data_IF_057656642068
#
_entry.id   IF_057656642068
#
_cell.length_a   1.000
_cell.length_b   1.000
_cell.length_c   1.000
_cell.angle_alpha   90.00
_cell.angle_beta   90.00
_cell.angle_gamma   90.00
#
_symmetry.space_group_name_H-M   'P 1'
#
loop_
_entity.id
_entity.type
_entity.pdbx_description
1 polymer ?
#
# COMPACT_ATOMS: atom_id res chain seq x y z
N UNK A 1 -11.52 -34.25 2.39
CA UNK A 1 -12.27 -35.10 3.71
C UNK A 1 -13.57 -34.28 4.08
N UNK A 2 -14.70 -34.81 3.75
CA UNK A 2 -15.85 -34.28 4.11
C UNK A 2 -15.84 -34.18 5.38
N UNK A 3 -16.07 -33.88 6.03
CA UNK A 3 -16.76 -34.82 7.68
C UNK A 3 -17.40 -32.99 8.54
N UNK A 4 -18.49 -33.88 8.61
CA UNK A 4 -19.58 -32.94 9.74
C UNK A 4 -20.32 -31.65 9.54
N UNK A 5 -21.41 -31.83 9.13
CA UNK A 5 -22.53 -31.28 8.62
C UNK A 5 -23.60 -32.68 8.87
N UNK A 6 -23.97 -32.64 9.95
CA UNK A 6 -24.89 -33.97 10.12
C UNK A 6 -26.54 -33.52 9.60
N UNK A 7 -26.38 -33.90 8.59
CA UNK A 7 -27.61 -34.00 7.27
C UNK A 7 -28.06 -35.91 7.46
N UNK A 8 -28.92 -35.71 8.52
CA UNK A 8 -29.72 -37.27 8.40
C UNK A 8 -31.06 -36.66 7.97
N UNK A 9 -30.73 -37.41 6.48
CA UNK A 9 -32.21 -37.35 6.09
C UNK A 9 -32.54 -38.90 6.44
N UNK A 10 -33.65 -38.34 6.97
CA UNK A 10 -34.71 -38.78 7.42
C UNK A 10 -35.77 -38.88 6.09
N UNK A 11 -35.68 -39.66 5.20
CA UNK A 11 -37.29 -39.66 4.33
C UNK A 11 -37.92 -40.93 4.87
N UNK A 12 -38.94 -40.37 5.28
CA UNK A 12 -39.95 -40.84 5.67
C UNK A 12 -41.55 -40.07 5.28
N UNK A 13 -42.17 -40.77 4.65
CA UNK A 13 -43.80 -40.60 4.54
C UNK A 13 -44.66 -39.65 5.18
N UNK A 14 -45.30 -38.84 4.16
CA UNK A 14 -46.58 -38.32 4.68
C UNK A 14 -46.97 -37.55 5.55
N UNK A 15 -45.92 -36.97 6.54
CA UNK A 15 -46.05 -36.18 7.51
C UNK A 15 -45.22 -34.84 7.85
N UNK A 16 -45.22 -34.13 6.58
CA UNK A 16 -44.53 -33.20 6.11
C UNK A 16 -43.58 -31.88 7.42
N UNK A 17 -44.27 -32.03 8.37
CA UNK A 17 -44.72 -30.65 9.82
C UNK A 17 -42.86 -30.47 9.98
N UNK A 18 -42.34 -31.77 10.00
CA UNK A 18 -40.95 -31.86 10.81
C UNK A 18 -39.54 -31.19 10.44
N UNK A 19 -39.57 -31.42 9.24
CA UNK A 19 -38.03 -31.37 8.33
C UNK A 19 -38.37 -29.39 8.08
N UNK A 20 -39.60 -28.78 7.60
CA UNK A 20 -39.59 -27.50 7.42
C UNK A 20 -39.51 -27.04 8.53
N UNK A 21 -40.00 -27.39 10.00
CA UNK A 21 -39.78 -26.27 10.66
C UNK A 21 -38.09 -26.22 11.23
N UNK A 22 -37.59 -27.56 11.45
CA UNK A 22 -35.94 -27.37 11.48
C UNK A 22 -35.25 -26.65 10.63
N UNK A 23 -35.60 -26.82 9.37
CA UNK A 23 -35.22 -25.70 8.41
C UNK A 23 -35.25 -24.34 8.28
N UNK A 24 -36.61 -23.85 8.66
CA UNK A 24 -36.98 -22.27 9.46
C UNK A 24 -36.20 -21.74 10.51
N UNK A 25 -36.25 -22.88 11.61
CA UNK A 25 -35.71 -22.99 12.89
C UNK A 25 -34.05 -22.60 12.84
N UNK A 26 -33.48 -23.35 11.88
CA UNK A 26 -32.06 -23.11 11.68
C UNK A 26 -32.06 -21.72 10.94
N UNK A 27 -32.56 -20.87 10.04
CA UNK A 27 -32.47 -20.00 9.35
C UNK A 27 -32.65 -18.73 10.33
N UNK A 28 -33.85 -18.72 11.14
CA UNK A 28 -34.13 -17.98 12.22
C UNK A 28 -32.53 -17.34 12.96
N UNK A 29 -32.34 -18.64 13.83
CA UNK A 29 -31.07 -18.58 14.11
C UNK A 29 -29.88 -18.11 14.02
N UNK A 30 -29.49 -18.06 12.34
CA UNK A 30 -28.93 -18.03 11.59
C UNK A 30 -28.95 -16.19 11.23
N UNK A 31 -30.10 -15.52 11.14
CA UNK A 31 -30.49 -14.46 10.75
C UNK A 31 -30.20 -13.88 12.23
N UNK A 32 -30.75 -14.22 13.22
CA UNK A 32 -30.90 -13.83 14.48
C UNK A 32 -29.13 -12.95 14.98
N UNK A 33 -28.47 -14.46 14.82
CA UNK A 33 -26.89 -14.24 14.74
C UNK A 33 -26.45 -13.17 14.40
N UNK A 34 -26.78 -12.69 13.00
CA UNK A 34 -26.28 -12.05 11.96
C UNK A 34 -26.73 -10.54 12.35
N UNK A 35 -27.98 -10.39 12.69
CA UNK A 35 -28.70 -9.14 13.36
C UNK A 35 -27.17 -8.58 14.96
N UNK A 36 -27.92 -9.64 15.45
CA UNK A 36 -26.80 -9.39 16.83
C UNK A 36 -25.44 -8.81 16.39
N UNK A 37 -24.95 -9.37 15.61
CA UNK A 37 -23.39 -9.30 15.57
C UNK A 37 -23.37 -7.73 15.10
N UNK A 38 -24.18 -7.47 13.99
CA UNK A 38 -24.40 -6.17 13.20
C UNK A 38 -24.39 -5.15 14.59
N UNK A 39 -25.91 -5.14 15.13
CA UNK A 39 -26.07 -4.43 16.56
C UNK A 39 -24.81 -4.48 17.08
N UNK A 40 -24.40 -5.32 17.70
CA UNK A 40 -22.96 -5.26 18.79
C UNK A 40 -21.84 -4.69 18.29
N UNK A 41 -21.50 -4.65 16.65
CA UNK A 41 -20.86 -4.26 15.71
C UNK A 41 -20.99 -2.44 16.03
N UNK A 42 -21.87 -1.76 15.47
CA UNK A 42 -22.41 -0.61 15.49
C UNK A 42 -22.63 0.47 16.84
N UNK A 43 -22.46 -0.42 18.19
CA UNK A 43 -22.81 0.00 19.22
C UNK A 43 -21.70 0.17 19.68
N UNK A 44 -20.60 -1.10 19.94
CA UNK A 44 -19.44 -0.79 19.80
C UNK A 44 -18.31 0.40 19.35
N UNK A 45 -18.38 0.57 18.10
CA UNK A 45 -17.86 1.80 17.13
C UNK A 45 -18.54 3.02 17.51
N UNK A 46 -19.78 2.85 17.64
CA UNK A 46 -20.52 4.16 18.38
C UNK A 46 -19.97 4.58 20.15
N UNK A 47 -19.68 3.60 20.61
CA UNK A 47 -19.10 3.61 21.81
C UNK A 47 -17.48 4.09 21.66
N UNK A 48 -16.52 3.59 21.68
CA UNK A 48 -15.06 3.86 20.88
C UNK A 48 -14.92 4.50 20.17
N UNK A 49 -15.71 5.30 19.54
CA UNK A 49 -15.40 6.60 18.81
C UNK A 49 -15.29 8.14 19.68
N UNK A 50 -16.07 7.92 20.65
CA UNK A 50 -16.39 8.80 21.98
C UNK A 50 -14.73 9.11 22.76
N UNK A 51 -14.18 7.26 22.46
CA UNK A 51 -12.81 7.45 23.38
C UNK A 51 -11.18 7.40 22.15
N UNK A 52 -11.75 8.08 20.62
CA UNK A 52 -10.99 7.89 20.49
C UNK A 52 -10.25 6.83 19.25
N UNK A 53 -10.71 5.45 19.85
CA UNK A 53 -10.38 4.38 19.88
C UNK A 53 -11.01 3.30 18.53
N UNK A 54 -10.56 2.25 18.10
CA UNK A 54 -11.26 1.24 17.59
C UNK A 54 -11.54 1.07 16.02
N UNK A 55 -10.48 0.84 15.35
CA UNK A 55 -10.92 0.67 13.97
C UNK A 55 -11.13 -0.71 13.62
N UNK A 56 -10.99 -1.72 14.57
CA UNK A 56 -10.56 -3.19 14.66
C UNK A 56 -11.72 -3.69 15.14
N UNK A 57 -11.77 -3.26 16.66
CA UNK A 57 -12.49 -4.12 17.58
C UNK A 57 -13.85 -4.40 17.52
N UNK A 58 -14.87 -3.32 17.12
CA UNK A 58 -16.42 -3.59 16.38
C UNK A 58 -16.23 -4.75 15.81
N UNK A 59 -15.41 -5.10 15.01
CA UNK A 59 -15.67 -6.48 14.22
C UNK A 59 -15.27 -7.82 14.58
N UNK A 60 -13.96 -7.30 15.51
CA UNK A 60 -13.59 -8.78 16.64
C UNK A 60 -14.62 -9.20 17.53
N UNK A 61 -15.77 -8.13 17.74
CA UNK A 61 -16.84 -8.63 18.68
C UNK A 61 -17.53 -9.13 17.64
N UNK A 62 -18.02 -8.48 16.36
CA UNK A 62 -18.82 -8.87 15.33
C UNK A 62 -18.52 -10.43 14.96
N UNK A 63 -17.42 -10.79 14.69
CA UNK A 63 -17.24 -11.78 14.40
C UNK A 63 -17.38 -12.96 15.50
N UNK A 64 -17.13 -12.98 16.59
CA UNK A 64 -16.89 -13.56 17.80
C UNK A 64 -18.56 -14.11 17.94
N UNK A 65 -19.57 -13.20 17.76
CA UNK A 65 -20.79 -13.59 17.49
C UNK A 65 -21.31 -14.03 16.23
N UNK A 66 -20.62 -14.31 15.08
CA UNK A 66 -21.03 -14.59 14.25
C UNK A 66 -20.01 -14.87 13.16
N UNK A 67 -19.15 -15.88 13.07
CA UNK A 67 -17.82 -15.80 12.61
C UNK A 67 -17.59 -15.69 11.72
N UNK A 68 -18.95 -16.54 10.29
CA UNK A 68 -19.49 -16.07 8.84
C UNK A 68 -20.27 -15.43 8.51
N UNK A 69 -20.18 -14.15 9.29
CA UNK A 69 -21.27 -12.10 8.65
C UNK A 69 -21.04 -12.09 7.89
N UNK A 70 -19.71 -12.09 7.63
CA UNK A 70 -19.63 -11.57 5.94
C UNK A 70 -19.75 -12.62 4.93
N UNK A 71 -20.00 -13.96 4.50
CA UNK A 71 -20.93 -14.80 3.74
C UNK A 71 -22.66 -14.01 4.08
N UNK A 72 -22.81 -13.75 5.18
CA UNK A 72 -24.39 -13.37 4.93
C UNK A 72 -24.63 -12.07 4.53
N UNK A 73 -23.54 -11.26 4.66
CA UNK A 73 -24.06 -9.85 4.04
C UNK A 73 -24.25 -9.45 2.67
N UNK A 74 -25.53 -8.80 1.78
CA UNK A 74 -25.49 -8.67 0.65
C UNK A 74 -24.45 -7.32 0.70
N UNK A 75 -23.26 -7.48 -0.16
CA UNK A 75 -22.40 -6.40 -0.55
C UNK A 75 -22.80 -5.63 -2.03
N UNK A 76 -22.59 -4.06 -1.81
CA UNK A 76 -22.62 -3.84 -3.13
C UNK A 76 -22.32 -5.02 -4.76
N UNK A 77 -22.75 -4.21 -5.38
CA UNK A 77 -22.43 -5.04 -6.81
C UNK A 77 -21.15 -4.71 -7.34
N UNK A 78 -20.03 -3.63 -7.07
CA UNK A 78 -19.05 -3.37 -6.96
C UNK A 78 -18.11 -3.09 -5.81
N UNK A 79 -17.15 -4.36 -5.76
CA UNK A 79 -16.17 -4.67 -4.58
C UNK A 79 -14.88 -4.70 -5.44
N UNK A 80 -14.47 -3.40 -4.95
CA UNK A 80 -12.86 -3.10 -5.49
C UNK A 80 -11.66 -3.59 -4.65
N UNK A 81 -10.79 -4.33 -4.35
CA UNK A 81 -10.17 -4.61 -3.71
C UNK A 81 -8.68 -3.84 -4.32
N UNK A 82 -7.67 -3.54 -3.08
CA UNK A 82 -6.04 -2.95 -3.40
C UNK A 82 -5.67 -3.63 -2.43
N UNK A 83 -3.97 -4.58 -3.21
CA UNK A 83 -3.35 -4.58 -2.60
C UNK A 83 -1.65 -4.72 -3.42
N UNK A 84 -0.98 -5.04 -3.02
CA UNK A 84 0.67 -4.96 -3.53
C UNK A 84 1.49 -4.45 -2.17
N UNK A 85 2.85 -4.23 -2.20
CA UNK A 85 4.01 -4.17 -0.72
C UNK A 85 3.39 -2.01 -0.58
N UNK A 86 3.69 -1.58 -1.96
CA UNK A 86 3.42 -0.04 -2.09
C UNK A 86 2.05 0.30 -3.10
N UNK A 87 2.25 1.32 -2.53
CA UNK A 87 1.06 2.12 -3.20
C UNK A 87 -0.51 2.31 -2.67
N UNK A 88 -0.65 1.22 -1.96
CA UNK A 88 -2.24 0.60 -1.62
C UNK A 88 -2.95 1.96 -1.07
N UNK A 89 -2.57 2.19 0.30
CA UNK A 89 -3.73 3.74 0.67
C UNK A 89 -3.37 4.69 -0.92
N UNK A 90 -2.59 5.14 -1.12
CA UNK A 90 -2.88 6.39 -2.17
C UNK A 90 -3.58 6.29 -3.37
N UNK A 91 -3.68 4.66 -4.00
CA UNK A 91 -4.09 3.95 -4.99
C UNK A 91 -6.01 3.97 -4.47
N UNK A 92 -6.33 3.06 -2.99
CA UNK A 92 -7.09 3.32 -2.43
C UNK A 92 -7.77 4.89 -2.29
N UNK A 93 -6.92 5.85 -1.48
CA UNK A 93 -7.94 7.13 -1.43
C UNK A 93 -8.07 7.93 -3.27
N UNK A 94 -7.32 7.53 -4.06
CA UNK A 94 -7.30 8.19 -5.41
C UNK A 94 -8.33 7.43 -6.18
N UNK A 95 -9.07 6.14 -6.02
CA UNK A 95 -10.35 6.05 -6.50
C UNK A 95 -11.32 5.89 -5.54
N UNK A 96 -10.98 6.40 -4.10
CA UNK A 96 -12.15 6.84 -3.61
C UNK A 96 -12.38 7.93 -3.44
N UNK A 97 -11.63 8.60 -4.00
CA UNK A 97 -12.11 10.68 -4.82
C UNK A 97 -12.61 10.88 -6.02
N UNK A 98 -12.14 10.01 -6.24
CA UNK A 98 -12.73 10.01 -8.10
C UNK A 98 -14.06 9.53 -8.34
N UNK A 99 -14.52 8.25 -7.67
CA UNK A 99 -15.97 7.28 -7.64
C UNK A 99 -16.52 8.72 -6.87
N UNK A 100 -16.31 9.04 -5.79
CA UNK A 100 -17.55 10.07 -4.80
C UNK A 100 -17.77 11.52 -5.55
N UNK A 101 -16.77 12.01 -6.40
CA UNK A 101 -16.77 12.91 -7.44
C UNK A 101 -17.76 12.85 -8.38
N UNK A 102 -17.48 10.88 -8.88
CA UNK A 102 -18.68 10.44 -9.77
C UNK A 102 -19.78 10.28 -9.57
N UNK A 103 -20.81 10.96 -8.32
CA UNK A 103 -21.52 10.52 -7.41
C UNK A 103 -21.99 9.35 -6.41
N UNK A 104 -20.90 8.62 -6.60
CA UNK A 104 -20.96 7.26 -6.15
C UNK A 104 -20.79 7.41 -4.84
N UNK A 105 -21.56 6.54 -4.06
CA UNK A 105 -21.39 5.93 -2.67
C UNK A 105 -20.74 5.11 -2.32
N UNK A 106 -19.33 5.48 -1.93
CA UNK A 106 -18.14 4.81 -1.39
C UNK A 106 -17.92 4.31 -0.23
N UNK A 107 -17.90 3.15 0.11
CA UNK A 107 -17.65 2.73 1.71
C UNK A 107 -16.23 2.18 1.18
N UNK A 108 -15.44 2.43 2.13
CA UNK A 108 -13.74 1.70 2.21
C UNK A 108 -13.23 2.61 3.41
N UNK A 109 -12.09 1.09 4.00
CA UNK A 109 -11.35 1.26 5.43
C UNK A 109 -10.75 2.53 5.41
N UNK A 110 -11.13 3.72 5.42
CA UNK A 110 -10.06 4.78 5.47
C UNK A 110 -8.90 4.90 6.43
N UNK A 111 -9.28 3.99 7.70
CA UNK A 111 -8.40 3.88 8.53
C UNK A 111 -7.26 3.28 8.70
N UNK A 112 -6.92 2.15 7.40
CA UNK A 112 -5.70 1.34 7.02
C UNK A 112 -6.00 -0.01 8.03
N UNK A 113 -7.37 -0.23 8.14
CA UNK A 113 -7.54 -1.67 9.21
C UNK A 113 -8.08 -2.44 8.21
N UNK A 114 -7.09 -3.13 7.69
CA UNK A 114 -7.03 -3.96 6.37
C UNK A 114 -7.51 -5.36 6.87
N UNK A 115 -7.12 -5.66 8.42
CA UNK A 115 -7.04 -7.33 8.48
C UNK A 115 -8.98 -7.84 8.22
N UNK A 116 -9.26 -8.63 8.67
CA UNK A 116 -10.61 -9.42 8.90
C UNK A 116 -11.26 -8.44 9.73
N UNK A 117 -10.92 -8.79 10.73
CA UNK A 117 -11.95 -7.45 12.13
C UNK A 117 -12.37 -6.52 11.40
N UNK A 118 -10.95 -5.41 10.98
CA UNK A 118 -11.54 -3.82 10.27
C UNK A 118 -12.22 -3.78 8.95
N UNK A 119 -11.93 -5.57 8.18
CA UNK A 119 -12.85 -5.13 6.93
C UNK A 119 -14.59 -5.41 7.92
N UNK A 120 -14.32 -6.18 8.42
CA UNK A 120 -15.76 -6.81 9.32
C UNK A 120 -16.35 -5.49 9.98
N UNK A 121 -15.49 -4.48 10.42
CA UNK A 121 -16.16 -3.30 11.55
C UNK A 121 -16.53 -2.58 10.21
N UNK A 122 -16.11 -2.22 9.55
CA UNK A 122 -16.10 -1.47 8.41
C UNK A 122 -17.56 -1.73 7.16
N UNK A 123 -17.58 -2.71 6.70
CA UNK A 123 -18.98 -3.71 6.47
C UNK A 123 -20.02 -3.68 7.12
N UNK A 124 -20.46 -4.16 8.23
CA UNK A 124 -21.58 -4.34 9.16
C UNK A 124 -21.84 -2.65 9.90
N UNK A 125 -20.77 -2.01 9.55
CA UNK A 125 -20.95 -0.61 10.02
C UNK A 125 -21.78 0.34 8.91
N UNK A 126 -22.28 -0.14 7.91
CA UNK A 126 -22.50 0.41 6.61
C UNK A 126 -23.86 -0.38 6.48
N UNK A 127 -24.13 -1.60 6.93
CA UNK A 127 -25.26 -2.29 7.07
C UNK A 127 -26.52 -1.94 7.31
N UNK A 128 -27.58 -2.35 6.97
CA UNK A 128 -28.80 -2.55 7.74
C UNK A 128 -29.17 -3.51 8.61
N UNK A 129 -29.37 -3.64 9.33
CA UNK A 129 -29.93 -4.32 10.48
C UNK A 129 -30.30 -6.21 9.75
N UNK A 130 -30.70 -6.32 8.71
CA UNK A 130 -31.33 -6.89 7.46
C UNK A 130 -29.89 -7.24 6.36
N UNK A 131 -28.99 -6.83 7.04
CA UNK A 131 -27.44 -7.48 6.15
C UNK A 131 -27.26 -6.69 4.76
N UNK A 132 -28.14 -5.74 4.79
CA UNK A 132 -27.73 -5.06 2.95
C UNK A 132 -26.49 -3.93 3.57
N UNK A 133 -25.46 -4.31 2.71
CA UNK A 133 -24.85 -2.51 2.72
C UNK A 133 -25.37 -1.33 1.75
N UNK A 134 -25.09 -0.16 2.66
CA UNK A 134 -25.58 0.92 2.31
C UNK A 134 -24.62 1.55 1.46
N UNK A 135 -24.31 1.26 0.10
CA UNK A 135 -23.43 2.23 -0.80
C UNK A 135 -23.44 1.17 -2.22
N UNK A 136 -22.70 2.11 -2.73
CA UNK A 136 -22.83 1.62 -4.54
C UNK A 136 -21.33 0.94 -4.47
N UNK A 137 -20.51 1.25 -3.99
CA UNK A 137 -19.09 0.45 -3.79
C UNK A 137 -18.53 0.11 -2.83
N UNK A 138 -18.32 -1.08 -2.49
CA UNK A 138 -17.16 -1.39 -1.48
C UNK A 138 -15.53 -0.93 -2.07
N UNK A 139 -14.75 -0.78 -1.31
CA UNK A 139 -13.32 -0.24 -1.73
C UNK A 139 -13.05 -0.68 -0.58
N UNK A 140 -11.79 -1.95 -0.68
CA UNK A 140 -10.82 -2.13 0.51
C UNK A 140 -9.61 -1.84 0.01
N UNK A 141 -8.73 -1.04 1.24
CA UNK A 141 -7.33 -1.81 1.64
C UNK A 141 -7.33 -3.13 2.08
N UNK A 142 -6.08 -3.97 1.37
CA UNK A 142 -6.04 -5.42 1.62
C UNK A 142 -4.77 -5.38 2.06
N UNK A 143 -4.17 -6.04 3.17
CA UNK A 143 -2.84 -6.56 3.51
C UNK A 143 -2.61 -7.34 2.75
N UNK A 144 -1.23 -7.89 1.99
CA UNK A 144 -1.04 -9.28 1.04
C UNK A 144 -1.15 -10.17 1.90
N UNK A 145 -0.87 -10.50 3.18
CA UNK A 145 -1.09 -11.84 4.11
C UNK A 145 -2.51 -12.07 4.36
N UNK A 146 -3.08 -10.74 4.49
CA UNK A 146 -4.73 -11.07 5.45
C UNK A 146 -5.72 -10.98 4.72
N UNK A 147 -5.35 -10.93 3.53
CA UNK A 147 -6.38 -10.65 2.67
C UNK A 147 -7.56 -12.14 2.23
N UNK A 148 -6.58 -13.23 2.19
CA UNK A 148 -7.46 -14.28 2.43
C UNK A 148 -8.02 -14.85 3.08
N UNK A 149 -8.20 -14.21 4.36
CA UNK A 149 -9.28 -14.41 5.63
C UNK A 149 -10.38 -14.07 5.21
N UNK A 150 -10.19 -12.76 4.38
CA UNK A 150 -11.71 -12.21 4.40
C UNK A 150 -12.49 -12.32 3.01
N UNK A 151 -11.15 -12.71 2.20
CA UNK A 151 -11.99 -12.65 0.49
C UNK A 151 -12.49 -14.10 0.89
N UNK A 152 -12.24 -15.32 1.95
CA UNK A 152 -12.70 -16.89 1.12
C UNK A 152 -14.09 -16.73 1.78
N UNK A 153 -14.55 -15.23 2.65
CA UNK A 153 -16.42 -14.76 3.01
C UNK A 153 -17.03 -14.39 1.26
N UNK A 154 -16.21 -13.83 0.82
CA UNK A 154 -16.38 -13.16 -0.61
C UNK A 154 -15.55 -12.76 -1.79
N UNK A 155 -15.37 -12.94 -3.08
CA UNK A 155 -15.06 -12.69 -3.71
C UNK A 155 -15.01 -10.65 -4.05
N UNK A 156 -13.98 -9.71 -4.43
CA UNK A 156 -14.21 -8.87 -4.80
C UNK A 156 -14.03 -9.06 -6.21
N UNK A 157 -14.82 -8.15 -6.98
CA UNK A 157 -15.37 -7.67 -8.30
C UNK A 157 -14.19 -7.63 -9.24
N UNK A 158 -13.41 -6.68 -8.31
CA UNK A 158 -12.07 -6.31 -9.03
C UNK A 158 -11.22 -6.28 -8.23
N UNK A 159 -9.85 -7.08 -8.36
CA UNK A 159 -8.65 -6.85 -7.23
C UNK A 159 -7.61 -6.30 -8.19
N UNK A 160 -7.02 -5.05 -7.53
CA UNK A 160 -5.96 -4.30 -8.00
C UNK A 160 -4.58 -5.22 -7.70
N UNK A 161 -3.39 -5.20 -7.95
CA UNK A 161 -2.18 -5.67 -7.26
C UNK A 161 -1.07 -4.75 -7.94
N UNK A 162 -0.68 -4.21 -7.28
CA UNK A 162 0.28 -2.67 -7.81
C UNK A 162 1.51 -2.80 -7.81
N UNK A 163 2.16 -4.17 -7.03
CA UNK A 163 3.60 -4.27 -7.34
C UNK A 163 3.88 -5.20 -5.65
N UNK A 164 5.01 -6.03 -6.20
CA UNK A 164 5.20 -6.78 -5.17
C UNK A 164 7.08 -6.46 -5.12
N UNK A 165 7.32 -6.00 -3.67
CA UNK A 165 8.83 -5.87 -3.52
C UNK A 165 8.89 -6.23 -1.94
N UNK A 166 10.61 -6.80 -1.96
CA UNK A 166 10.84 -7.22 -0.28
C UNK A 166 10.58 -5.75 0.42
N UNK A 167 9.69 -6.42 1.38
CA UNK A 167 8.68 -5.35 2.30
C UNK A 167 8.58 -5.79 4.07
N UNK A 168 9.10 -5.01 4.93
CA UNK A 168 8.87 -5.61 6.56
C UNK A 168 9.31 -7.12 6.41
N UNK A 169 10.83 -7.01 6.46
CA UNK A 169 11.35 -8.98 6.19
C UNK A 169 11.17 -9.39 7.12
N UNK A 170 10.93 -8.76 8.64
CA UNK A 170 10.88 -9.32 9.74
C UNK A 170 9.56 -10.07 9.94
N UNK A 171 8.38 -9.15 9.00
CA UNK A 171 7.02 -9.39 9.37
C UNK A 171 6.66 -10.62 7.84
N UNK A 172 7.11 -10.21 6.99
CA UNK A 172 6.56 -10.92 5.41
C UNK A 172 7.26 -11.75 5.15
N UNK A 173 8.49 -11.80 5.43
CA UNK A 173 9.37 -12.52 4.84
C UNK A 173 9.94 -12.44 3.12
N UNK A 174 10.53 -13.91 2.84
CA UNK A 174 10.88 -13.65 1.09
C UNK A 174 9.45 -13.41 0.20
N UNK A 175 9.76 -12.47 -0.48
CA UNK A 175 8.47 -12.32 -1.26
C UNK A 175 7.82 -13.15 -2.11
N UNK A 176 8.31 -13.93 -2.25
CA UNK A 176 7.46 -15.61 -2.52
C UNK A 176 6.26 -15.70 -1.71
N UNK A 177 6.58 -15.87 -0.28
CA UNK A 177 5.75 -16.06 0.82
C UNK A 177 4.64 -15.34 0.51
N UNK A 178 4.68 -13.84 0.10
CA UNK A 178 3.73 -12.69 -0.20
C UNK A 178 2.96 -12.91 -1.09
N UNK A 179 3.42 -13.86 -2.21
CA UNK A 179 3.32 -14.28 -3.54
C UNK A 179 2.37 -15.05 -3.63
N UNK A 180 2.36 -16.09 -2.41
CA UNK A 180 1.46 -16.89 -2.16
C UNK A 180 0.24 -16.75 -1.13
N UNK A 181 0.82 -16.11 -0.33
CA UNK A 181 -0.59 -15.31 0.23
C UNK A 181 -1.49 -14.54 -0.72
N UNK A 182 -1.37 -14.24 -1.56
CA UNK A 182 -2.00 -13.04 -1.99
C UNK A 182 -2.66 -13.93 -3.07
N UNK A 183 -2.11 -15.05 -3.77
CA UNK A 183 -2.46 -15.89 -4.66
C UNK A 183 -3.55 -16.65 -4.05
N UNK A 184 -3.83 -17.08 -2.59
CA UNK A 184 -4.53 -17.85 -1.94
C UNK A 184 -5.84 -17.17 -1.79
N UNK A 185 -5.39 -15.58 -1.95
CA UNK A 185 -6.79 -14.61 -1.81
C UNK A 185 -7.64 -14.20 -3.06
N UNK A 186 -7.04 -14.91 -4.19
CA UNK A 186 -7.73 -14.63 -5.69
C UNK A 186 -8.52 -15.24 -5.53
N UNK A 187 -9.70 -14.68 -6.41
CA UNK A 187 -10.97 -15.66 -5.90
C UNK A 187 -11.55 -15.83 -8.02
N UNK A 188 -11.52 -16.83 -8.41
CA UNK A 188 -11.96 -17.09 -9.73
C UNK A 188 -12.62 -16.18 -10.30
N UNK A 189 -13.71 -15.85 -9.84
CA UNK A 189 -14.40 -14.73 -10.41
C UNK A 189 -14.10 -13.20 -10.01
N UNK A 190 -12.81 -12.84 -9.71
CA UNK A 190 -12.59 -11.98 -9.35
C UNK A 190 -11.71 -11.39 -10.67
N UNK A 191 -11.90 -10.25 -11.55
CA UNK A 191 -11.28 -9.56 -12.80
C UNK A 191 -9.91 -8.84 -11.60
N UNK A 192 -8.69 -9.11 -12.53
CA UNK A 192 -7.72 -9.06 -12.17
C UNK A 192 -7.31 -7.59 -12.95
N UNK A 193 -6.91 -6.61 -12.03
CA UNK A 193 -5.79 -5.46 -12.48
C UNK A 193 -4.42 -5.15 -12.06
N UNK A 194 -3.18 -5.82 -13.07
CA UNK A 194 -2.44 -6.17 -12.84
C UNK A 194 -1.21 -5.37 -13.29
N UNK A 195 -0.27 -5.02 -13.04
CA UNK A 195 0.95 -4.38 -13.44
C UNK A 195 1.80 -5.01 -13.89
N UNK A 196 1.94 -5.02 -15.16
CA UNK A 196 2.29 -5.76 -16.72
C UNK A 196 3.96 -5.66 -16.45
N UNK A 197 4.32 -4.15 -15.73
CA UNK A 197 5.72 -3.73 -15.79
C UNK A 197 6.43 -4.80 -14.68
N UNK A 198 5.67 -5.21 -13.38
CA UNK A 198 6.09 -6.28 -12.31
C UNK A 198 6.04 -7.54 -12.84
N UNK A 199 7.63 -8.14 -13.19
CA UNK A 199 7.39 -9.63 -13.38
C UNK A 199 6.94 -10.41 -12.32
N UNK A 200 6.92 -10.23 -10.92
CA UNK A 200 6.38 -10.88 -9.88
C UNK A 200 5.09 -10.56 -9.52
N UNK A 201 4.11 -9.77 -10.20
CA UNK A 201 2.65 -9.19 -10.39
C UNK A 201 2.24 -10.15 -11.48
N UNK A 202 3.26 -10.07 -12.20
CA UNK A 202 2.37 -10.90 -13.86
C UNK A 202 1.96 -12.12 -14.08
N UNK A 203 2.70 -12.54 -12.81
CA UNK A 203 2.05 -14.62 -12.43
C UNK A 203 0.86 -15.06 -12.00
N UNK A 204 -0.25 -13.77 -11.28
CA UNK A 204 -1.28 -14.02 -10.97
C UNK A 204 -2.25 -14.13 -12.29
N UNK A 205 -1.89 -13.41 -13.16
CA UNK A 205 -2.36 -13.26 -14.89
C UNK A 205 -2.27 -14.71 -15.22
N UNK A 206 -1.42 -15.90 -14.96
CA UNK A 206 -1.26 -16.67 -15.62
C UNK A 206 -2.40 -17.62 -15.64
N UNK A 207 -3.07 -18.35 -16.77
CA UNK A 207 -3.77 -19.24 -16.76
C UNK A 207 -5.14 -18.07 -17.15
N UNK A 208 -5.42 -17.10 -17.24
CA UNK A 208 -6.78 -16.39 -16.56
C UNK A 208 -6.67 -15.04 -17.97
N UNK A 209 -8.31 -15.33 -17.96
CA UNK A 209 -8.61 -14.82 -19.74
C UNK A 209 -9.26 -13.07 -18.82
N UNK A 210 -9.75 -12.97 -17.61
CA UNK A 210 -10.08 -11.76 -16.90
C UNK A 210 -8.70 -10.72 -16.08
N UNK A 211 -8.12 -10.35 -16.90
CA UNK A 211 -6.73 -9.76 -16.72
C UNK A 211 -6.87 -8.12 -16.96
N UNK A 212 -6.70 -7.45 -16.63
CA UNK A 212 -6.35 -6.09 -17.43
C UNK A 212 -4.74 -5.62 -16.95
N UNK A 213 -4.56 -5.48 -17.92
CA UNK A 213 -2.85 -5.25 -17.78
C UNK A 213 -2.83 -3.12 -18.00
N UNK A 214 -2.26 -3.03 -16.49
CA UNK A 214 -1.36 -1.64 -16.75
C UNK A 214 -0.07 -1.51 -16.87
N UNK A 215 0.55 -1.05 -17.53
CA UNK A 215 2.13 -0.34 -17.54
C UNK A 215 2.57 1.49 -18.24
N UNK A 216 3.53 0.83 -17.90
CA UNK A 216 4.63 2.16 -19.13
C UNK A 216 5.27 1.86 -19.76
N UNK A 217 5.26 2.63 -20.98
CA UNK A 217 6.32 2.62 -22.37
C UNK A 217 7.48 3.30 -21.35
N UNK A 218 8.60 2.86 -22.20
CA UNK A 218 9.66 3.73 -21.95
C UNK A 218 9.71 5.08 -21.41
N UNK A 219 10.63 5.55 -20.74
CA UNK A 219 10.70 6.71 -20.36
C UNK A 219 12.17 7.83 -20.25
N UNK A 220 12.18 9.17 -20.69
CA UNK A 220 13.85 9.89 -20.63
C UNK A 220 14.18 9.02 -19.14
N UNK A 221 13.98 8.69 -17.90
CA UNK A 221 14.08 8.75 -17.05
C UNK A 221 14.44 7.10 -16.69
N UNK A 222 14.44 5.97 -17.99
CA UNK A 222 14.02 4.90 -17.34
C UNK A 222 15.82 4.33 -17.79
N UNK A 223 16.13 3.32 -16.92
CA UNK A 223 17.47 3.00 -17.13
C UNK A 223 17.72 1.94 -17.64
N UNK A 224 18.66 1.17 -17.98
CA UNK A 224 19.46 -0.01 -18.61
C UNK A 224 19.50 -1.15 -17.32
N UNK A 225 19.91 -0.38 -16.05
CA UNK A 225 20.23 -1.00 -15.00
C UNK A 225 18.82 -1.14 -13.84
N UNK A 226 18.77 -1.65 -13.39
CA UNK A 226 18.14 -1.99 -12.01
C UNK A 226 18.51 -1.04 -10.64
N UNK A 227 17.67 -0.46 -10.04
CA UNK A 227 17.95 0.75 -9.21
C UNK A 227 18.07 -0.04 -7.67
N UNK A 228 19.04 -0.15 -6.88
CA UNK A 228 18.77 -0.20 -5.48
C UNK A 228 19.71 -1.56 -5.25
N UNK A 229 19.33 -1.80 -4.15
CA UNK A 229 20.92 -3.11 -3.57
C UNK A 229 20.05 -4.25 -4.51
N UNK A 230 18.40 -4.54 -4.35
CA UNK A 230 18.27 -5.80 -4.57
C UNK A 230 17.55 -6.00 -5.87
N UNK A 231 17.40 -6.82 -6.86
CA UNK A 231 16.50 -6.90 -8.05
C UNK A 231 15.85 -7.83 -7.77
N UNK A 232 14.90 -7.92 -7.08
CA UNK A 232 13.71 -9.00 -6.75
C UNK A 232 13.26 -9.89 -8.24
N UNK A 233 13.38 -9.15 -9.57
CA UNK A 233 13.02 -9.57 -10.86
C UNK A 233 13.89 -9.94 -11.57
N UNK A 234 15.38 -10.60 -10.84
CA UNK A 234 16.40 -11.09 -11.62
C UNK A 234 16.32 -12.57 -12.34
N UNK A 235 15.57 -12.89 -11.79
CA UNK A 235 15.46 -14.63 -12.09
C UNK A 235 13.80 -14.63 -12.72
N UNK A 236 13.56 -15.27 -13.60
CA UNK A 236 12.35 -15.52 -14.53
C UNK A 236 11.29 -16.47 -13.65
N UNK A 237 10.40 -15.71 -13.10
CA UNK A 237 9.59 -16.29 -11.85
C UNK A 237 9.04 -17.94 -12.43
N UNK A 238 8.89 -18.42 -13.74
CA UNK A 238 8.55 -19.40 -14.00
C UNK A 238 9.70 -20.66 -14.63
N UNK A 239 11.09 -20.09 -15.05
CA UNK A 239 12.02 -21.26 -15.42
C UNK A 239 13.28 -20.80 -14.88
N UNK A 240 13.20 -19.80 -13.63
CA UNK A 240 14.46 -19.58 -13.05
C UNK A 240 15.75 -19.14 -13.65
N UNK A 241 15.43 -19.07 -14.93
CA UNK A 241 16.56 -18.31 -15.90
C UNK A 241 17.13 -17.07 -15.47
N UNK A 242 18.18 -16.28 -15.94
CA UNK A 242 17.97 -15.06 -15.68
C UNK A 242 17.38 -14.26 -16.70
N UNK A 243 16.87 -13.37 -15.95
CA UNK A 243 15.50 -12.55 -16.61
C UNK A 243 16.44 -11.20 -17.43
N UNK A 244 15.66 -11.00 -18.84
CA UNK A 244 16.62 -9.93 -19.49
C UNK A 244 15.52 -8.50 -19.62
N UNK A 245 16.16 -7.57 -19.66
CA UNK A 245 15.28 -5.95 -19.66
C UNK A 245 15.91 -5.30 -20.82
N UNK A 246 14.57 -4.92 -21.81
CA UNK A 246 15.10 -3.95 -22.34
C UNK A 246 14.99 -2.12 -21.75
N UNK A 247 14.63 -1.94 -20.25
CA UNK A 247 14.83 -1.36 -19.64
C UNK A 247 13.76 -0.94 -18.15
N UNK A 248 14.45 -0.35 -17.26
CA UNK A 248 14.18 -0.58 -15.88
C UNK A 248 13.16 1.30 -15.67
N UNK A 249 12.13 0.90 -15.00
CA UNK A 249 11.85 2.47 -14.85
C UNK A 249 12.14 2.73 -13.55
N UNK A 250 12.28 1.80 -12.29
CA UNK A 250 12.65 1.51 -11.13
C UNK A 250 12.88 0.45 -10.34
N UNK A 251 13.76 -0.37 -9.47
CA UNK A 251 13.92 -1.28 -8.99
C UNK A 251 13.78 -2.70 -9.94
N UNK A 252 12.71 -3.66 -10.28
CA UNK A 252 12.90 -5.03 -10.77
C UNK A 252 11.66 -3.91 -11.91
N UNK A 253 10.92 -3.17 -12.02
CA UNK A 253 9.36 -2.58 -12.64
C UNK A 253 10.55 -2.22 -14.29
N UNK A 254 9.54 -2.83 -15.07
CA UNK A 254 10.40 -2.22 -16.35
C UNK A 254 9.50 -3.22 -16.98
N UNK A 255 10.28 -3.50 -18.57
CA UNK A 255 10.26 -4.32 -19.57
C UNK A 255 11.08 -5.11 -19.39
N UNK A 256 10.36 -6.55 -19.27
CA UNK A 256 11.40 -7.50 -19.28
C UNK A 256 11.02 -8.67 -20.43
N UNK A 257 11.54 -9.58 -20.13
CA UNK A 257 11.75 -10.92 -21.17
C UNK A 257 12.66 -12.28 -20.62
N UNK A 258 12.11 -13.53 -20.76
CA UNK A 258 13.38 -14.37 -20.79
C UNK A 258 13.27 -15.23 -21.56
N UNK A 259 14.78 -15.32 -21.75
CA UNK A 259 15.07 -16.08 -23.25
C UNK A 259 15.12 -17.30 -23.40
N UNK A 260 15.11 -18.16 -22.02
CA UNK A 260 14.73 -19.24 -22.25
C UNK A 260 13.67 -20.14 -22.38
N UNK A 261 12.16 -19.29 -21.94
CA UNK A 261 10.99 -19.93 -21.64
C UNK A 261 9.98 -18.98 -22.24
N UNK A 262 10.68 -17.77 -22.44
CA UNK A 262 9.46 -16.65 -23.42
C UNK A 262 8.47 -16.06 -22.82
N UNK A 263 8.68 -16.28 -21.20
CA UNK A 263 8.16 -14.76 -20.45
C UNK A 263 8.79 -13.63 -20.54
N UNK A 264 7.65 -12.97 -20.76
CA UNK A 264 7.75 -11.64 -21.16
C UNK A 264 6.52 -10.37 -20.36
N UNK A 265 6.52 -9.42 -20.52
CA UNK A 265 5.48 -7.77 -20.05
C UNK A 265 4.81 -8.48 -21.20
N UNK A 266 3.11 -8.26 -20.24
CA UNK A 266 2.19 -8.36 -21.22
C UNK A 266 1.81 -6.65 -21.80
N UNK A 267 0.74 -6.68 -22.99
CA UNK A 267 0.45 -5.66 -23.34
C UNK A 267 -0.45 -5.44 -22.97
N UNK A 268 0.12 -3.79 -22.27
CA UNK A 268 -1.14 -2.94 -21.58
C UNK A 268 -2.43 -2.72 -22.11
N UNK A 269 -3.53 -2.39 -21.72
CA UNK A 269 -4.77 -1.85 -22.14
C UNK A 269 -4.73 -0.69 -21.50
N UNK A 270 -4.08 0.19 -20.29
CA UNK A 270 -3.82 1.34 -19.49
C UNK A 270 -2.64 1.34 -19.55
N UNK A 271 -1.90 2.44 -20.53
CA UNK A 271 -0.36 2.68 -20.73
C UNK A 271 -0.15 3.90 -20.08
N UNK A 272 0.88 3.89 -19.37
CA UNK A 272 1.44 5.34 -19.09
C UNK A 272 2.28 5.66 -20.63
N UNK A 273 2.30 6.84 -21.43
CA UNK A 273 2.82 6.83 -23.22
C UNK A 273 3.93 8.13 -22.65
N UNK A 274 3.93 9.10 -21.48
CA UNK A 274 5.13 10.09 -21.54
C UNK A 274 4.81 10.43 -20.12
N UNK A 275 5.56 10.97 -19.60
CA UNK A 275 5.78 11.36 -18.13
C UNK A 275 6.96 12.56 -18.36
N UNK A 276 6.30 13.89 -18.38
CA UNK A 276 6.70 14.79 -17.99
C UNK A 276 7.37 15.57 -16.83
N UNK A 277 8.27 15.33 -16.40
CA UNK A 277 8.31 16.09 -14.89
C UNK A 277 8.58 17.20 -15.02
N UNK A 278 9.28 18.40 -15.97
CA UNK A 278 9.53 19.59 -15.93
C UNK A 278 7.82 20.22 -15.92
N UNK A 279 7.09 20.30 -16.37
CA UNK A 279 5.65 20.51 -16.70
C UNK A 279 4.56 20.21 -15.41
N UNK A 280 5.75 18.65 -15.26
CA UNK A 280 4.58 17.85 -14.40
C UNK A 280 3.35 17.07 -14.93
N UNK A 281 3.44 16.41 -15.93
CA UNK A 281 2.16 16.57 -16.64
C UNK A 281 2.73 14.79 -17.02
N UNK A 282 1.51 13.97 -16.49
CA UNK A 282 2.08 12.42 -16.93
C UNK A 282 0.58 12.19 -18.44
N UNK A 283 0.68 11.19 -19.24
CA UNK A 283 -0.29 11.01 -20.04
C UNK A 283 -0.60 9.68 -20.57
N UNK A 284 -2.12 9.27 -19.85
CA UNK A 284 -1.93 7.95 -20.67
C UNK A 284 -2.83 7.93 -21.58
N UNK A 285 -2.68 6.88 -22.28
CA UNK A 285 -2.85 6.45 -23.72
C UNK A 285 -2.89 7.38 -24.61
N UNK A 286 -2.07 8.36 -24.68
CA UNK A 286 -1.66 9.09 -25.56
C UNK A 286 -3.01 9.99 -25.28
N UNK A 287 -3.75 9.99 -24.87
CA UNK A 287 -4.59 11.27 -24.55
C UNK A 287 -4.77 12.12 -22.89
N UNK A 288 -5.25 11.24 -22.15
CA UNK A 288 -5.23 11.78 -20.83
C UNK A 288 -4.03 12.49 -20.55
N UNK A 289 -4.07 13.72 -20.19
CA UNK A 289 -3.23 14.51 -19.65
C UNK A 289 -3.87 14.64 -17.91
N UNK A 290 -2.64 14.52 -17.38
CA UNK A 290 -3.38 14.32 -15.28
C UNK A 290 -1.99 15.42 -15.04
N UNK A 291 -2.57 16.29 -14.14
CA UNK A 291 -1.16 16.96 -13.45
C UNK A 291 -0.50 16.49 -12.31
N UNK A 292 0.58 16.11 -12.18
CA UNK A 292 1.01 15.56 -11.06
C UNK A 292 1.71 16.66 -10.24
N UNK A 293 1.06 16.31 -8.96
CA UNK A 293 1.02 17.26 -8.01
C UNK A 293 2.47 17.02 -6.92
N UNK A 294 2.40 15.44 -7.35
CA UNK A 294 3.52 15.03 -6.65
C UNK A 294 4.62 13.69 -7.47
N UNK A 295 5.96 14.24 -8.00
CA UNK A 295 6.16 14.14 -9.01
C UNK A 295 7.60 13.13 -8.76
N UNK A 296 6.90 11.95 -8.44
CA UNK A 296 7.46 10.77 -8.76
C UNK A 296 7.17 9.14 -9.40
N UNK A 297 7.61 8.57 -9.89
CA UNK A 297 7.82 7.14 -10.81
C UNK A 297 6.45 6.48 -10.29
N UNK A 298 6.62 6.30 -8.66
CA UNK A 298 5.26 5.52 -7.58
C UNK A 298 3.99 6.32 -7.70
N UNK A 299 3.84 7.28 -8.07
CA UNK A 299 3.25 7.86 -8.10
C UNK A 299 2.18 7.76 -9.71
N UNK A 300 3.54 8.20 -10.12
CA UNK A 300 2.68 7.52 -11.40
C UNK A 300 2.11 6.44 -11.69
N UNK A 301 2.88 5.17 -11.13
CA UNK A 301 2.11 3.62 -11.11
C UNK A 301 0.36 3.98 -10.00
N UNK A 302 0.80 4.53 -9.03
CA UNK A 302 -0.28 4.87 -8.40
C UNK A 302 -2.10 5.33 -8.81
N UNK A 303 -1.31 6.16 -9.41
CA UNK A 303 -2.29 7.00 -11.10
C UNK A 303 -2.92 6.33 -12.05
N UNK A 304 -2.09 5.66 -12.51
CA UNK A 304 -2.20 4.35 -13.55
C UNK A 304 -3.28 3.38 -13.30
N UNK A 305 -2.91 2.87 -12.01
CA UNK A 305 -3.53 1.86 -11.44
C UNK A 305 -5.21 2.45 -11.11
N UNK A 306 -4.87 3.70 -10.28
CA UNK A 306 -6.33 4.08 -10.04
C UNK A 306 -7.15 4.16 -11.57
N UNK A 307 -6.66 5.12 -12.74
CA UNK A 307 -7.30 5.08 -13.81
C UNK A 307 -7.61 3.93 -14.23
N UNK A 308 -6.92 2.73 -14.30
CA UNK A 308 -7.71 1.41 -15.23
C UNK A 308 -8.77 1.21 -13.95
N UNK A 309 -8.42 1.17 -12.49
CA UNK A 309 -9.62 0.74 -12.05
C UNK A 309 -11.16 1.44 -11.73
N UNK A 310 -11.03 3.08 -12.01
CA UNK A 310 -12.25 3.77 -12.36
C UNK A 310 -12.84 4.02 -13.65
N UNK A 311 -11.79 3.06 -15.02
CA UNK A 311 -12.19 3.27 -16.19
C UNK A 311 -13.00 1.90 -16.20
N UNK A 312 -12.44 1.14 -15.87
CA UNK A 312 -13.47 -0.28 -15.87
C UNK A 312 -14.65 -0.35 -15.67
N UNK A 313 -15.09 0.66 -14.19
CA UNK A 313 -16.48 0.27 -13.43
C UNK A 313 -17.21 1.86 -14.00
N UNK A 314 -16.53 2.42 -15.31
CA UNK A 314 -17.24 2.64 -16.08
C UNK A 314 -17.11 4.33 -15.95
N UNK A 315 -16.53 4.82 -15.37
CA UNK A 315 -16.46 6.48 -14.88
C UNK A 315 -15.39 6.87 -16.17
N UNK A 316 -16.01 7.99 -17.03
CA UNK A 316 -15.62 8.74 -18.15
C UNK A 316 -13.44 9.00 -17.87
N UNK A 317 -12.91 8.98 -19.26
CA UNK A 317 -11.21 8.95 -18.51
C UNK A 317 -11.05 10.47 -18.46
N UNK A 318 -11.79 11.46 -19.19
CA UNK A 318 -11.64 12.74 -18.72
C UNK A 318 -11.83 13.46 -17.35
N UNK A 319 -13.17 12.77 -16.62
CA UNK A 319 -13.86 12.82 -15.30
C UNK A 319 -12.29 12.04 -14.96
N UNK A 320 -12.10 11.09 -14.96
CA UNK A 320 -10.52 10.64 -14.39
C UNK A 320 -9.27 11.22 -13.97
N UNK A 321 -9.11 11.85 -14.98
CA UNK A 321 -7.77 13.10 -15.36
C UNK A 321 -8.25 14.18 -14.58
N UNK A 322 -9.64 14.69 -14.95
CA UNK A 322 -9.42 15.94 -13.97
C UNK A 322 -9.79 15.75 -12.64
N UNK A 323 -10.00 14.86 -12.32
CA UNK A 323 -9.69 14.65 -10.87
C UNK A 323 -8.83 13.71 -10.08
N UNK A 324 -7.87 13.37 -10.60
CA UNK A 324 -6.42 13.03 -10.39
C UNK A 324 -5.69 14.43 -10.33
N UNK A 325 -5.67 15.37 -11.32
CA UNK A 325 -4.82 16.25 -11.61
C UNK A 325 -5.52 17.47 -10.19
N UNK A 326 -5.96 17.57 -9.33
CA UNK A 326 -6.72 17.73 -8.32
C UNK A 326 -6.19 16.86 -7.04
N UNK A 327 -5.77 15.84 -6.91
CA UNK A 327 -5.59 14.70 -5.66
C UNK A 327 -3.84 15.52 -5.08
N UNK A 328 -4.42 16.23 -3.81
CA UNK A 328 -3.54 16.03 -2.86
C UNK A 328 -3.15 15.44 -2.09
N UNK A 329 -2.20 14.34 -1.91
CA UNK A 329 -1.79 13.15 -0.67
C UNK A 329 -1.97 13.77 0.17
N UNK A 330 -3.03 13.14 1.12
CA UNK A 330 -3.36 13.71 3.00
C UNK A 330 -2.80 12.80 3.18
N UNK A 331 -1.56 11.94 3.05
CA UNK A 331 -1.03 11.15 3.98
C UNK A 331 -0.33 11.38 5.11
N UNK A 332 0.09 12.86 5.28
CA UNK A 332 0.91 13.70 6.22
C UNK A 332 2.51 12.81 5.83
N UNK A 333 2.54 12.14 5.08
CA UNK A 333 4.11 11.62 5.06
C UNK A 333 5.38 12.68 4.38
N UNK A 334 4.78 14.08 3.61
CA UNK A 334 5.35 14.88 3.50
C UNK A 334 5.34 15.86 4.55
N UNK A 335 5.91 16.49 5.65
CA UNK A 335 5.88 17.85 6.07
C UNK A 335 6.99 18.66 5.81
N UNK A 336 6.36 20.02 5.94
CA UNK A 336 7.15 21.03 5.81
C UNK A 336 7.56 21.36 7.88
N UNK A 337 9.04 21.85 8.08
CA UNK A 337 9.50 21.62 9.20
C UNK A 337 10.30 22.91 9.53
N UNK A 338 10.24 23.44 10.43
CA UNK A 338 11.85 24.79 11.07
C UNK A 338 12.16 24.19 12.56
N UNK A 339 13.42 24.44 12.37
CA UNK A 339 14.15 23.50 13.39
C UNK A 339 15.49 24.66 13.85
N UNK A 340 15.13 25.29 14.62
CA UNK A 340 16.01 26.89 15.03
C UNK A 340 15.77 27.58 13.72
N UNK A 341 17.10 28.31 13.41
CA UNK A 341 16.79 28.97 11.91
C UNK A 341 16.48 28.14 10.59
N UNK A 342 16.78 26.93 10.79
CA UNK A 342 17.01 25.76 9.55
C UNK A 342 15.82 25.67 9.28
N UNK A 343 15.25 25.80 7.80
CA UNK A 343 14.03 25.14 6.97
C UNK A 343 14.03 24.11 6.61
N UNK A 344 13.16 23.19 6.91
CA UNK A 344 13.21 21.64 6.66
C UNK A 344 11.73 20.94 5.48
N UNK A 345 12.15 19.81 5.37
CA UNK A 345 11.49 18.82 4.88
C UNK A 345 11.69 17.88 5.66
N UNK A 346 10.48 17.02 5.98
CA UNK A 346 10.25 15.66 6.97
C UNK A 346 9.73 14.80 6.03
N UNK A 347 10.15 13.54 5.54
CA UNK A 347 9.66 12.21 5.00
C UNK A 347 9.63 11.25 5.50
N UNK A 348 8.74 10.67 5.41
CA UNK A 348 8.19 9.31 6.43
C UNK A 348 8.47 8.09 5.53
N UNK A 349 9.29 7.15 5.20
CA UNK A 349 9.66 6.09 4.72
C UNK A 349 8.79 4.91 5.63
N UNK A 350 8.41 4.34 5.08
CA UNK A 350 7.67 2.13 5.38
C UNK A 350 9.25 2.39 6.70
N UNK A 351 8.70 1.54 7.35
CA UNK A 351 9.81 0.71 8.28
C UNK A 351 10.04 -0.68 7.12
N UNK A 352 11.66 -1.36 7.59
CA UNK A 352 11.71 -2.02 6.61
C UNK A 352 11.32 -2.52 5.39
N UNK A 353 11.47 -1.61 4.53
CA UNK A 353 11.23 -1.03 3.38
C UNK A 353 12.54 -0.67 2.33
N UNK A 354 12.81 -0.58 1.54
CA UNK A 354 14.04 -0.19 0.95
C UNK A 354 13.27 0.33 -0.12
N UNK A 355 12.36 0.17 -1.58
CA UNK A 355 12.22 0.91 -2.12
C UNK A 355 11.14 2.17 -1.64
N UNK A 356 11.01 2.17 -0.55
CA UNK A 356 10.54 3.69 0.35
C UNK A 356 11.41 4.21 0.32
N UNK A 357 12.58 3.75 1.44
CA UNK A 357 13.57 4.42 1.44
C UNK A 357 14.61 5.08 0.54
N UNK A 358 14.87 4.32 -0.23
CA UNK A 358 15.44 4.75 -2.09
C UNK A 358 14.76 5.70 -2.73
N UNK A 359 13.47 5.87 -2.58
CA UNK A 359 12.54 7.07 -2.61
C UNK A 359 12.76 8.24 -2.53
N UNK A 360 12.45 8.21 -1.01
CA UNK A 360 13.25 9.70 -0.55
C UNK A 360 14.61 9.72 -0.35
N UNK A 361 15.53 9.08 -0.33
CA UNK A 361 16.74 9.15 -1.32
C UNK A 361 16.80 9.87 -2.42
N UNK A 362 16.04 9.45 -3.21
CA UNK A 362 16.12 10.12 -4.45
C UNK A 362 15.14 11.53 -4.88
N UNK A 363 13.99 11.74 -4.16
CA UNK A 363 13.38 12.89 -4.09
C UNK A 363 14.60 14.05 -3.62
N UNK A 364 15.14 13.78 -2.44
CA UNK A 364 16.37 14.34 -2.02
C UNK A 364 17.31 15.09 -2.96
N UNK A 365 18.07 14.49 -3.60
CA UNK A 365 18.96 14.17 -4.23
C UNK A 365 18.40 14.92 -6.15
N UNK A 366 17.36 14.77 -6.46
CA UNK A 366 16.76 15.12 -7.65
C UNK A 366 16.58 16.68 -7.60
N UNK A 367 16.22 17.05 -6.37
CA UNK A 367 16.14 18.84 -5.99
C UNK A 367 17.29 18.91 -6.05
N UNK A 368 18.72 18.72 -6.17
CA UNK A 368 19.87 18.97 -6.31
C UNK A 368 20.47 20.19 -6.11
N UNK A 369 19.63 20.80 -4.59
CA UNK A 369 20.10 21.77 -3.60
C UNK A 369 21.25 21.39 -2.70
N UNK A 370 22.16 22.32 -1.97
CA UNK A 370 22.88 21.67 -1.02
C UNK A 370 21.86 21.76 0.15
N UNK A 371 21.92 20.87 1.61
CA UNK A 371 21.40 20.13 1.99
C UNK A 371 22.40 19.18 2.87
N UNK A 372 21.76 19.04 4.15
CA UNK A 372 21.88 18.25 5.10
C UNK A 372 20.60 17.34 5.59
N UNK A 373 21.28 16.11 5.75
CA UNK A 373 19.91 14.86 6.09
C UNK A 373 20.10 14.55 7.37
N UNK A 374 19.44 14.65 8.09
CA UNK A 374 18.94 13.65 9.57
C UNK A 374 17.99 12.67 8.81
N UNK A 375 18.86 11.48 9.58
CA UNK A 375 18.03 9.99 9.81
C UNK A 375 18.00 9.61 10.70
N UNK A 376 16.89 9.20 10.95
CA UNK A 376 16.41 8.70 12.16
C UNK A 376 15.93 7.14 12.48
N UNK A 377 16.70 6.02 13.03
CA UNK A 377 16.39 4.96 13.33
C UNK A 377 16.63 4.68 14.51
N UNK A 378 15.32 4.78 15.62
CA UNK A 378 15.58 4.54 16.88
C UNK A 378 14.22 3.04 17.26
N UNK A 379 12.99 2.96 16.07
CA UNK A 379 12.01 1.69 16.27
C UNK A 379 12.14 0.76 15.23
N UNK A 380 12.50 -0.42 15.15
CA UNK A 380 13.09 -1.25 14.26
C UNK A 380 11.42 -2.17 13.87
N UNK A 381 10.91 -1.74 14.56
CA UNK A 381 9.10 -2.25 13.87
C UNK A 381 8.44 -1.89 15.28
N UNK A 382 7.07 -1.33 14.53
CA UNK A 382 6.08 -0.62 15.24
C UNK A 382 5.36 -2.01 16.47
N UNK A 383 5.38 -2.90 15.55
CA UNK A 383 4.54 -4.79 16.33
C UNK A 383 5.49 -5.31 17.22
N UNK A 384 6.99 -5.49 16.74
CA UNK A 384 7.41 -6.34 17.30
C UNK A 384 8.98 -5.74 18.15
N UNK A 385 9.19 -6.30 19.19
CA UNK A 385 10.47 -5.78 20.02
C UNK A 385 11.41 -6.83 19.59
N UNK A 386 12.18 -5.90 18.37
CA UNK A 386 13.09 -6.66 18.01
C UNK A 386 14.10 -5.73 17.84
N UNK A 387 16.01 -6.23 17.81
CA UNK A 387 16.84 -5.29 17.53
C UNK A 387 17.78 -5.24 15.57
N UNK A 388 16.64 -6.21 15.22
CA UNK A 388 16.99 -6.67 13.83
C UNK A 388 16.67 -5.46 12.59
N UNK A 389 18.15 -5.52 12.38
CA UNK A 389 18.64 -3.85 11.87
C UNK A 389 18.97 -4.76 10.64
N UNK A 390 18.94 -5.54 9.67
CA UNK A 390 20.06 -6.28 8.63
C UNK A 390 18.85 -5.74 7.47
N UNK A 391 17.80 -5.44 7.94
CA UNK A 391 17.07 -4.59 6.66
C UNK A 391 17.73 -2.89 5.83
N UNK A 392 18.74 -2.74 7.00
CA UNK A 392 19.27 -1.39 6.51
C UNK A 392 20.65 -1.80 5.22
N UNK A 393 20.71 -3.10 5.41
CA UNK A 393 21.33 -3.47 4.54
C UNK A 393 20.75 -4.11 2.96
N UNK A 394 19.20 -3.65 2.68
CA UNK A 394 18.99 -3.79 1.54
C UNK A 394 18.53 -2.06 0.94
N UNK A 395 18.62 -0.81 1.51
CA UNK A 395 18.62 0.17 1.22
C UNK A 395 20.01 0.69 0.89
N UNK A 396 19.90 1.13 -0.55
CA UNK A 396 20.94 2.06 -1.37
C UNK A 396 21.34 3.44 -0.71
N UNK A 397 22.39 3.69 0.49
CA UNK A 397 22.85 4.66 1.22
C UNK A 397 23.60 5.14 0.24
N UNK A 398 24.46 4.30 -0.69
CA UNK A 398 25.52 5.27 -1.75
C UNK A 398 25.03 6.25 -2.29
N UNK A 399 23.93 6.14 -2.72
CA UNK A 399 23.39 7.60 -3.06
C UNK A 399 23.67 8.81 -2.83
N UNK A 400 23.50 8.81 -1.49
CA UNK A 400 23.73 9.94 -0.72
C UNK A 400 25.10 10.53 -0.03
N UNK A 401 26.38 10.07 -1.53
CA UNK A 401 27.44 10.50 -1.34
C UNK A 401 27.41 12.01 -2.81
N UNK A 402 26.05 11.99 -2.85
CA UNK A 402 25.82 13.34 -4.10
C UNK A 402 26.24 14.67 -3.51
N UNK A 403 26.77 15.27 -4.67
CA UNK A 403 27.60 16.58 -3.88
C UNK A 403 26.54 17.47 -3.44
N UNK A 404 25.50 17.27 -3.13
CA UNK A 404 24.32 18.26 -2.67
C UNK A 404 23.92 17.83 -1.66
N UNK A 405 24.96 17.01 -0.93
CA UNK A 405 24.53 16.22 0.39
C UNK A 405 26.06 17.11 1.36
N UNK A 406 25.77 17.61 2.13
CA UNK A 406 26.70 18.73 2.71
C UNK A 406 26.96 18.01 3.48
N UNK A 407 25.80 17.13 5.15
CA UNK A 407 26.11 16.57 5.91
C UNK A 407 25.18 15.64 6.29
N UNK A 408 25.17 14.48 7.02
CA UNK A 408 24.54 13.54 7.36
C UNK A 408 24.27 13.14 9.06
N UNK A 409 23.13 13.48 9.61
CA UNK A 409 23.09 13.14 11.03
C UNK A 409 22.77 11.83 11.33
N UNK A 410 23.28 10.99 11.56
CA UNK A 410 22.52 9.28 12.17
C UNK A 410 22.12 9.76 13.73
N UNK A 411 20.81 9.41 13.73
CA UNK A 411 20.17 9.65 15.24
C UNK A 411 19.25 8.37 15.31
N UNK A 412 19.44 8.05 16.95
CA UNK A 412 18.58 7.23 17.08
C UNK A 412 19.95 5.91 18.01
N UNK A 413 18.82 4.95 19.08
CA UNK A 413 19.52 3.79 19.02
C UNK A 413 20.01 2.84 17.78
N UNK A 414 19.73 3.20 16.91
CA UNK A 414 20.35 1.98 16.06
C UNK A 414 21.42 3.19 15.07
N UNK A 415 21.66 4.18 15.18
CA UNK A 415 22.67 4.96 14.64
C UNK A 415 23.72 4.10 14.33
N UNK A 416 24.47 3.93 15.12
CA UNK A 416 25.48 2.75 14.92
C UNK A 416 26.04 2.13 13.98
N UNK A 417 24.31 1.47 13.85
CA UNK A 417 24.02 0.45 13.28
C UNK A 417 23.99 0.94 11.51
N UNK A 418 23.51 2.04 11.41
CA UNK A 418 23.42 2.47 10.02
C UNK A 418 25.35 3.35 9.91
N UNK A 419 25.99 4.05 11.10
CA UNK A 419 26.81 4.03 10.70
C UNK A 419 27.96 3.13 10.03
N UNK A 420 28.07 1.73 10.39
CA UNK A 420 28.44 0.24 10.01
C UNK A 420 28.03 0.80 8.95
N UNK A 421 26.49 0.76 8.70
CA UNK A 421 26.60 0.11 6.95
C UNK A 421 27.11 1.19 5.63
N UNK A 422 27.07 2.98 6.48
CA UNK A 422 27.22 3.76 5.57
C UNK A 422 29.20 3.45 5.10
N UNK A 423 29.67 2.67 6.25
CA UNK A 423 31.27 2.31 6.44
C UNK A 423 31.52 1.62 5.09
N UNK A 424 30.87 1.17 4.44
CA UNK A 424 30.77 0.06 2.91
C UNK A 424 30.28 0.69 2.05
N UNK A 425 30.07 1.96 1.95
CA UNK A 425 29.72 2.74 0.78
C UNK A 425 30.75 4.39 0.56
N UNK A 426 31.13 4.67 -0.48
CA UNK A 426 31.98 5.75 -0.35
C UNK A 426 31.70 6.98 0.15
N UNK A 427 30.71 6.97 1.04
CA UNK A 427 30.52 7.90 1.51
C UNK A 427 31.30 8.54 2.60
N UNK A 428 31.86 10.07 2.44
CA UNK A 428 33.12 10.45 3.47
C UNK A 428 32.44 10.72 4.73
N UNK A 429 32.97 9.79 5.96
CA UNK A 429 32.65 10.07 7.18
C UNK A 429 32.75 11.30 7.93
N UNK A 430 34.11 11.79 7.34
CA UNK A 430 33.88 13.22 8.13
C UNK A 430 32.37 14.45 7.73
N UNK A 431 32.08 13.91 7.23
CA UNK A 431 30.47 14.50 6.89
C UNK A 431 29.13 13.38 7.60
N UNK A 432 29.63 12.97 8.51
CA UNK A 432 28.78 12.10 9.11
C UNK A 432 28.82 12.36 10.85
N UNK A 433 27.44 12.53 11.10
CA UNK A 433 27.71 12.68 12.73
C UNK A 433 26.41 11.63 13.27
N UNK A 434 27.74 10.84 14.24
CA UNK A 434 26.26 9.97 15.00
C UNK A 434 25.69 10.44 16.49
N UNK A 435 24.72 10.31 17.03
CA UNK A 435 23.97 9.99 18.40
C UNK A 435 23.01 9.43 19.06
N UNK A 436 22.82 9.05 19.75
CA UNK A 436 22.15 7.99 19.84
C UNK A 436 20.60 8.68 20.96
N UNK A 437 21.15 9.83 21.00
CA UNK A 437 20.40 10.85 22.16
C UNK A 437 19.53 12.00 20.96
N UNK A 438 18.51 11.49 20.52
CA UNK A 438 17.84 12.51 19.39
C UNK A 438 17.43 13.63 20.19
N UNK A 439 16.69 13.96 21.31
CA UNK A 439 16.25 14.95 21.95
C UNK A 439 17.86 16.30 21.42
N UNK A 440 19.08 16.00 22.12
CA UNK A 440 20.22 16.58 22.44
C UNK A 440 20.66 16.49 21.12
N UNK A 441 20.46 15.69 20.22
CA UNK A 441 21.40 16.15 18.63
C UNK A 441 20.39 16.74 17.96
N UNK A 442 18.68 17.27 17.93
CA UNK A 442 18.11 18.17 17.53
C UNK A 442 18.63 19.57 18.53
N UNK A 443 18.96 19.36 19.47
CA UNK A 443 19.29 21.23 20.05
C UNK A 443 20.25 21.38 19.10
N UNK A 444 21.23 20.58 19.15
CA UNK A 444 22.92 20.99 18.47
C UNK A 444 22.62 21.39 17.14
N UNK A 445 21.40 20.74 16.88
CA UNK A 445 21.50 20.67 15.23
C UNK A 445 20.91 22.20 14.48
N UNK A 446 19.61 22.99 16.10
CA UNK A 446 19.06 23.53 15.58
C UNK A 446 19.81 25.05 16.07
N UNK A 447 21.04 24.95 16.74
CA UNK A 447 21.88 26.04 17.06
C UNK A 447 22.84 26.02 15.81
N UNK A 448 22.70 25.56 14.68
CA UNK A 448 24.00 25.93 13.80
C UNK A 448 23.14 26.39 12.41
N UNK A 449 23.65 27.34 11.85
CA UNK A 449 23.13 27.18 10.15
C UNK A 449 23.28 26.73 9.58
N UNK A 450 22.50 25.40 9.12
CA UNK A 450 22.71 24.69 8.14
C UNK A 450 21.91 24.69 6.46
N UNK A 451 20.86 25.76 7.08
CA UNK A 451 20.31 26.04 5.55
C UNK A 451 19.11 24.77 5.53
N UNK A 452 19.00 24.39 4.21
CA UNK A 452 17.81 23.62 4.35
C UNK A 452 18.14 22.43 4.57
N UNK A 453 17.44 21.41 5.71
CA UNK A 453 17.28 20.22 6.46
C UNK A 453 16.41 19.04 5.03
N UNK A 454 16.75 17.88 5.31
CA UNK A 454 15.63 17.09 5.09
C UNK A 454 15.63 15.68 6.21
N UNK A 455 15.04 15.63 6.66
CA UNK A 455 14.49 14.35 7.66
C UNK A 455 14.03 13.47 7.06
N UNK A 456 14.84 12.36 7.34
CA UNK A 456 14.22 10.89 6.93
C UNK A 456 13.71 9.88 8.65
N UNK A 457 12.82 9.47 8.30
CA UNK A 457 12.16 8.09 9.27
C UNK A 457 11.27 7.44 9.21
N UNK A 458 10.45 6.65 10.15
CA UNK A 458 9.66 5.54 10.10
C UNK A 458 8.46 6.32 10.54
N UNK A 459 7.36 5.68 10.72
CA UNK A 459 6.11 6.14 11.65
C UNK A 459 5.96 6.06 12.93
N UNK A 460 7.09 5.58 13.58
CA UNK A 460 7.09 4.82 14.83
C UNK A 460 8.16 6.11 15.77
N UNK A 461 9.39 6.56 15.06
CA UNK A 461 9.43 7.40 15.43
C UNK A 461 9.57 8.95 15.55
N UNK A 462 8.65 9.16 14.10
CA UNK A 462 7.72 10.76 13.89
C UNK A 462 7.56 11.66 15.23
N UNK A 463 7.00 11.04 16.40
CA UNK A 463 6.66 12.24 17.43
C UNK A 463 7.55 12.10 18.05
N UNK A 464 8.98 11.82 18.03
CA UNK A 464 10.48 11.84 18.79
C UNK A 464 10.67 12.90 17.86
N UNK A 465 10.66 12.96 16.59
CA UNK A 465 11.56 14.51 16.09
C UNK A 465 10.38 15.82 15.93
N UNK A 466 9.07 15.28 15.72
CA UNK A 466 7.95 16.25 15.57
C UNK A 466 7.90 17.28 16.87
N UNK A 467 8.10 16.18 18.51
CA UNK A 467 8.23 17.18 19.45
C UNK A 467 8.93 18.45 19.60
N UNK A 468 10.14 18.55 18.65
CA UNK A 468 11.45 19.49 18.38
C UNK A 468 11.31 20.44 17.60
N UNK A 469 10.37 20.34 16.80
CA UNK A 469 10.36 21.22 15.70
C UNK A 469 8.75 22.13 15.57
N UNK A 470 8.80 23.19 14.91
CA UNK A 470 7.66 24.06 14.78
C UNK A 470 7.13 23.39 12.78
N UNK A 471 5.78 23.02 12.92
CA UNK A 471 5.67 22.68 11.66
C UNK A 471 5.15 23.84 10.74
N UNK A 472 5.33 23.99 9.75
CA UNK A 472 5.06 25.03 8.82
C UNK A 472 4.25 24.61 7.92
N UNK A 473 3.39 25.54 7.43
CA UNK A 473 2.08 25.20 5.80
C UNK A 473 3.57 24.81 4.41
N UNK A 474 3.21 24.15 3.48
CA UNK A 474 3.48 23.55 2.43
C UNK A 474 3.86 25.04 2.04
N UNK A 475 4.70 25.63 1.28
CA UNK A 475 5.03 26.12 0.35
C UNK A 475 5.19 25.21 -0.88
N UNK A 476 4.32 25.93 -1.67
CA UNK A 476 3.71 25.66 -3.15
C UNK A 476 4.54 24.17 -4.27
N UNK A 477 5.69 24.38 -3.75
CA UNK A 477 7.06 23.96 -4.34
C UNK A 477 7.20 22.93 -3.47
N UNK A 478 6.18 21.44 -3.77
CA UNK A 478 6.57 19.98 -3.31
C UNK A 478 6.18 19.21 -4.68
#
# INVERSE_FOLDING_TARGET
>A
MAQNYGVTAVVLDSTSNYVIIRFSFIKEIKSMRMFLAILACKVSKCLLKLIGRGSSLPGDIALKICPDVLSRVKLPEQVIAVTGSNGKTSTVEMIAQVMRKSGKKVIWNKEGSNQIAGVTAIILSNCTFGGKVKGDVLLLESDERYAKYSFKFFAPTHYIITNLYRDQLTRNGHPEWVYESVKESIRPESQLILNADDPLVSRYGKDRDNVIWFGMDKQDFSTDHATGVYNDGAFCPECKHRMSYDYYHYAHIGSYHCDNCGHKKHDTQYTVTNVDYDSGIVTINGKYKIKLLFKSVYNVYNILACFAACSIVGIDGDVIADELSHYFLKSGRILQFKLGMNKGTFLIAKHENSVASDRVYDYIIRKNQPCSVIIIIDSVSRRYSTGETSWLWDIDYGVLKADCIQHLYLLGRHAKDLETRLSYTDIDIAKVTVNEDIPAALDEIAAKPLGKLYTVTCFSDKEKFLSKVELTQAEEDV
#
